data_IF_368853213575
#
_entry.id   IF_368853213575
#
_cell.length_a   1.000
_cell.length_b   1.000
_cell.length_c   1.000
_cell.angle_alpha   90.00
_cell.angle_beta   90.00
_cell.angle_gamma   90.00
#
_symmetry.space_group_name_H-M   'P 1'
#
loop_
_entity.id
_entity.type
_entity.pdbx_description
1 polymer ?
#
# COMPACT_ATOMS: atom_id res chain seq x y z
N UNK A 1 45.85 -13.07 -12.29
CA UNK A 1 45.76 -12.21 -11.35
C UNK A 1 44.87 -11.55 -11.03
N UNK A 2 44.47 -12.18 -9.82
CA UNK A 2 42.97 -11.72 -8.79
C UNK A 2 43.01 -10.93 -8.19
N UNK A 3 41.82 -10.19 -8.10
CA UNK A 3 41.30 -8.33 -7.81
C UNK A 3 41.80 -8.43 -6.07
N UNK A 4 42.68 -7.28 -5.35
CA UNK A 4 42.70 -7.26 -4.15
C UNK A 4 42.00 -5.96 -3.48
N UNK A 5 40.91 -6.71 -2.53
CA UNK A 5 40.27 -6.14 -1.34
C UNK A 5 40.47 -5.29 -1.20
N UNK A 6 39.86 -3.51 -1.36
CA UNK A 6 40.51 -2.52 -1.00
C UNK A 6 39.97 -2.05 0.68
N UNK A 7 40.70 -1.56 1.07
CA UNK A 7 41.28 -0.71 2.84
C UNK A 7 40.96 -1.31 3.88
N UNK A 8 42.06 -1.72 4.33
CA UNK A 8 42.16 -2.40 5.97
C UNK A 8 43.09 -0.28 6.50
N UNK A 9 42.34 0.33 7.08
CA UNK A 9 42.99 1.50 7.12
C UNK A 9 42.13 2.77 7.85
N UNK A 10 41.03 2.23 8.77
CA UNK A 10 40.14 3.34 9.70
C UNK A 10 40.05 2.41 10.34
N UNK A 11 40.13 3.03 11.71
CA UNK A 11 39.60 2.15 13.17
C UNK A 11 38.24 2.45 13.14
N UNK A 12 37.35 1.60 12.91
CA UNK A 12 36.24 1.32 12.63
C UNK A 12 35.65 0.06 12.63
N UNK A 13 35.03 -0.55 13.85
CA UNK A 13 34.47 -2.06 14.05
C UNK A 13 34.67 -2.67 13.18
N UNK A 14 34.96 -3.78 12.73
CA UNK A 14 34.78 -5.01 12.07
C UNK A 14 33.32 -5.38 11.51
N UNK A 15 32.54 -4.35 10.94
CA UNK A 15 31.15 -4.66 10.54
C UNK A 15 31.42 -5.09 9.19
N UNK A 16 31.54 -6.80 9.25
CA UNK A 16 31.38 -7.66 7.69
C UNK A 16 29.83 -6.98 7.57
N UNK A 17 29.54 -6.40 6.27
CA UNK A 17 28.53 -5.84 5.84
C UNK A 17 27.63 -7.01 5.20
N UNK A 18 26.91 -7.55 6.23
CA UNK A 18 26.17 -9.04 6.22
C UNK A 18 25.10 -8.78 5.41
N UNK A 19 24.79 -9.41 3.85
CA UNK A 19 23.98 -9.45 3.21
C UNK A 19 23.05 -9.37 4.16
N UNK A 20 21.73 -8.58 4.25
CA UNK A 20 20.56 -8.42 5.12
C UNK A 20 20.66 -7.70 6.39
N UNK A 21 21.72 -7.09 6.68
CA UNK A 21 21.64 -6.69 8.29
C UNK A 21 20.86 -5.71 8.65
N UNK A 22 19.94 -4.47 7.47
CA UNK A 22 19.18 -4.08 7.39
C UNK A 22 17.78 -4.18 6.70
N UNK A 23 18.24 -5.71 6.05
CA UNK A 23 16.63 -5.94 5.85
C UNK A 23 15.95 -6.66 6.85
N UNK A 24 15.23 -6.25 7.34
CA UNK A 24 13.97 -7.49 8.14
C UNK A 24 12.97 -7.61 7.14
N UNK A 25 12.86 -8.88 6.90
CA UNK A 25 11.84 -9.28 6.70
C UNK A 25 10.26 -9.51 7.28
N UNK A 26 10.62 -9.30 8.47
CA UNK A 26 9.60 -9.49 9.13
C UNK A 26 8.66 -8.50 9.53
N UNK A 27 9.47 -7.17 9.19
CA UNK A 27 9.01 -5.92 8.62
C UNK A 27 7.78 -6.15 7.51
N UNK A 28 8.09 -6.73 6.19
CA UNK A 28 7.71 -6.60 5.16
C UNK A 28 6.23 -7.92 5.44
N UNK A 29 6.86 -9.24 6.11
CA UNK A 29 5.60 -9.93 6.15
C UNK A 29 4.44 -9.48 7.51
N UNK A 30 4.95 -8.52 8.08
CA UNK A 30 3.93 -8.26 9.34
C UNK A 30 2.76 -7.21 8.59
N UNK A 31 3.02 -7.06 6.91
CA UNK A 31 2.12 -5.90 6.27
C UNK A 31 0.97 -7.01 5.76
N UNK A 32 0.19 -7.91 6.52
CA UNK A 32 -0.87 -8.78 6.10
C UNK A 32 -2.06 -7.61 5.96
N UNK A 33 -2.80 -7.06 4.75
CA UNK A 33 -3.53 -6.41 5.03
C UNK A 33 -5.02 -7.02 5.83
N UNK A 34 -5.11 -6.74 6.83
CA UNK A 34 -6.08 -6.60 7.73
C UNK A 34 -7.31 -7.30 8.04
N UNK A 35 -7.95 -7.31 6.36
CA UNK A 35 -9.21 -7.45 5.35
C UNK A 35 -8.80 -8.32 3.88
N UNK A 36 -9.68 -9.51 3.55
CA UNK A 36 -9.17 -9.81 2.72
C UNK A 36 -10.31 -8.81 1.84
N UNK A 37 -9.83 -8.18 0.69
CA UNK A 37 -10.28 -7.11 -0.46
C UNK A 37 -10.28 -7.37 -1.54
N UNK A 38 -11.34 -7.41 -2.38
CA UNK A 38 -11.84 -7.72 -3.67
C UNK A 38 -11.68 -6.63 -4.65
N UNK A 39 -10.87 -6.78 -5.62
CA UNK A 39 -11.19 -5.85 -6.76
C UNK A 39 -12.07 -5.62 -7.49
N UNK A 40 -13.28 -4.79 -7.61
CA UNK A 40 -14.25 -4.73 -8.36
C UNK A 40 -14.46 -4.01 -9.86
N UNK A 41 -14.07 -4.10 -10.49
CA UNK A 41 -13.82 -3.23 -12.01
C UNK A 41 -15.22 -2.78 -12.65
N UNK A 42 -15.56 -1.92 -12.44
CA UNK A 42 -16.96 -1.21 -12.62
C UNK A 42 -16.80 -0.14 -14.06
N UNK A 43 -17.59 -0.09 -14.86
CA UNK A 43 -17.57 0.77 -15.62
C UNK A 43 -18.81 2.08 -15.15
N UNK A 44 -18.37 3.19 -14.87
CA UNK A 44 -18.76 4.30 -14.48
C UNK A 44 -19.46 5.41 -15.76
N UNK A 45 -20.34 5.62 -16.31
CA UNK A 45 -20.75 7.17 -17.35
C UNK A 45 -19.78 8.20 -16.42
N UNK A 46 -19.30 8.99 -17.62
CA UNK A 46 -18.37 10.39 -17.04
C UNK A 46 -19.01 11.23 -16.67
N UNK A 47 -20.13 11.63 -16.56
CA UNK A 47 -21.19 12.75 -15.86
C UNK A 47 -21.04 11.85 -14.35
N UNK A 48 -21.60 10.91 -13.96
CA UNK A 48 -21.50 10.20 -12.82
C UNK A 48 -20.38 10.68 -12.29
N UNK A 49 -19.05 9.63 -13.03
CA UNK A 49 -17.34 9.99 -12.02
C UNK A 49 -17.36 11.44 -11.39
N UNK A 50 -17.55 12.16 -12.65
CA UNK A 50 -17.57 13.56 -12.52
C UNK A 50 -18.34 14.47 -11.30
N UNK A 51 -19.21 13.88 -11.18
CA UNK A 51 -20.56 14.69 -9.82
C UNK A 51 -20.12 13.72 -8.81
N UNK A 52 -19.41 12.59 -8.64
CA UNK A 52 -18.80 11.58 -7.84
C UNK A 52 -17.61 12.44 -7.21
N UNK A 53 -16.82 12.50 -7.81
CA UNK A 53 -15.24 12.82 -7.53
C UNK A 53 -15.58 14.39 -6.91
N UNK A 54 -16.59 15.38 -7.38
CA UNK A 54 -16.80 16.73 -6.96
C UNK A 54 -17.23 16.47 -5.29
N UNK A 55 -18.33 15.35 -5.44
CA UNK A 55 -18.71 15.56 -4.05
C UNK A 55 -18.03 14.85 -2.83
N UNK A 56 -17.71 13.85 -3.38
CA UNK A 56 -16.09 13.70 -2.59
C UNK A 56 -15.39 14.51 -1.91
N UNK A 57 -14.93 15.56 -3.26
CA UNK A 57 -13.46 17.14 -2.96
C UNK A 57 -14.35 17.58 -1.48
N UNK A 58 -15.76 17.54 -1.98
CA UNK A 58 -16.10 18.63 -0.64
C UNK A 58 -16.63 18.14 0.69
N UNK A 59 -16.82 16.52 0.44
CA UNK A 59 -16.82 16.11 1.81
C UNK A 59 -15.50 15.77 1.85
N UNK A 60 -14.27 15.63 1.85
CA UNK A 60 -13.11 14.80 1.85
C UNK A 60 -12.98 13.47 2.24
N UNK A 61 -14.29 12.57 1.87
CA UNK A 61 -13.67 11.28 1.63
C UNK A 61 -13.38 11.05 0.13
N UNK A 62 -12.80 10.00 0.45
CA UNK A 62 -12.11 8.63 -0.37
C UNK A 62 -13.17 8.26 -1.44
N UNK A 63 -13.45 8.18 -2.70
CA UNK A 63 -14.19 7.39 -3.78
C UNK A 63 -14.33 6.47 -3.19
N UNK A 64 -13.13 5.26 -2.59
CA UNK A 64 -13.51 3.79 -2.11
C UNK A 64 -14.72 3.59 -1.13
N UNK A 65 -14.80 4.56 0.37
CA UNK A 65 -15.30 4.47 1.18
C UNK A 65 -16.40 4.55 0.59
N UNK A 66 -17.36 6.09 -0.04
CA UNK A 66 -18.50 6.45 -0.83
C UNK A 66 -18.81 4.98 -1.40
N UNK A 67 -18.29 4.49 -2.36
CA UNK A 67 -18.54 2.92 -2.95
C UNK A 67 -18.85 2.14 -2.06
N UNK A 68 -18.01 1.52 -0.44
CA UNK A 68 -18.53 0.79 0.23
C UNK A 68 -19.87 1.31 1.17
N UNK A 69 -20.01 2.15 1.41
CA UNK A 69 -20.99 2.82 2.23
C UNK A 69 -22.28 2.63 1.28
N UNK A 70 -22.43 3.35 0.10
CA UNK A 70 -23.35 2.69 -0.60
C UNK A 70 -23.77 1.21 -0.74
N UNK A 71 -22.35 0.24 -0.87
CA UNK A 71 -23.04 -0.94 -1.02
C UNK A 71 -23.42 -1.40 0.19
N UNK A 72 -23.07 -0.94 1.25
CA UNK A 72 -23.23 -1.84 3.19
C UNK A 72 -24.95 -0.89 2.92
N UNK A 73 -25.24 0.18 2.61
CA UNK A 73 -26.64 0.82 2.68
C UNK A 73 -27.42 -0.11 1.78
N UNK A 74 -27.17 -0.14 0.71
CA UNK A 74 -27.83 -1.20 -0.33
C UNK A 74 -28.02 -2.90 0.00
N UNK A 75 -27.36 -2.96 0.96
CA UNK A 75 -27.21 -4.82 1.60
C UNK A 75 -28.21 -4.82 3.07
N UNK A 76 -27.80 -3.46 3.28
CA UNK A 76 -28.62 -3.66 4.63
C UNK A 76 -30.18 -3.31 4.49
N UNK A 77 -30.68 -2.96 3.08
CA UNK A 77 -32.35 -2.53 2.99
C UNK A 77 -32.53 -4.29 1.70
N UNK A 78 -31.72 -4.86 1.47
CA UNK A 78 -32.26 -6.28 0.41
C UNK A 78 -31.40 -7.59 1.05
N UNK A 79 -31.08 -8.01 1.87
CA UNK A 79 -31.02 -8.87 2.91
C UNK A 79 -31.78 -8.83 4.32
#
# INVERSE_FOLDING_TARGET
>A
MALSKQNNGTVASHKVMTFGENRDPGKVMATAPTVIQKRINFNMPEDKHQRLKAACARKGISISDVMNELADAWLNENE
#
